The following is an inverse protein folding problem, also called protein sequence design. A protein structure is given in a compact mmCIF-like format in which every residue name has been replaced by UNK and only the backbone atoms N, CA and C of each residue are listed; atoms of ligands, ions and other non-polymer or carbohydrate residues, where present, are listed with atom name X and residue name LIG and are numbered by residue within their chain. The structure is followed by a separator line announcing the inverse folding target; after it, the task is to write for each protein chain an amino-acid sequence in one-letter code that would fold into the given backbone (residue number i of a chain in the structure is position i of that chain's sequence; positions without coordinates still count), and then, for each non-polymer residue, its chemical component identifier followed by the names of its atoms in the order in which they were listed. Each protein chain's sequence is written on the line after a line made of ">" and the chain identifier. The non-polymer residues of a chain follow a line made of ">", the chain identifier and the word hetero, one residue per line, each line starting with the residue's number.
data_IF_867271167953
#
_entry.id   IF_867271167953
#
_cell.length_a   1.000
_cell.length_b   1.000
_cell.length_c   1.000
_cell.angle_alpha   90.00
_cell.angle_beta   90.00
_cell.angle_gamma   90.00
#
_symmetry.space_group_name_H-M   'P 1'
#
loop_
_entity.id
_entity.type
_entity.pdbx_description
1 polymer ?
#
# COMPACT_ATOMS: atom_id res chain seq x y z
N UNK A 1 12.69 0.50 3.02
CA UNK A 1 14.13 -0.26 3.74
C UNK A 1 13.59 -0.36 4.96
N UNK A 2 13.35 0.25 5.81
CA UNK A 2 12.62 0.28 7.32
C UNK A 2 11.58 -1.32 7.46
N UNK A 3 10.39 -0.95 6.47
CA UNK A 3 9.50 -2.25 6.11
C UNK A 3 10.10 -3.53 6.43
N UNK A 4 10.98 -3.92 5.19
CA UNK A 4 11.62 -4.83 5.06
C UNK A 4 12.71 -5.03 6.52
N UNK A 5 12.78 -4.19 6.95
CA UNK A 5 14.04 -5.06 8.54
C UNK A 5 12.97 -5.53 9.72
N UNK A 6 12.17 -4.71 9.93
CA UNK A 6 10.71 -4.84 10.41
C UNK A 6 10.25 -6.44 10.03
N UNK A 7 9.84 -6.57 9.13
CA UNK A 7 9.23 -7.80 8.66
C UNK A 7 9.75 -9.07 8.71
N UNK A 8 11.46 -8.77 8.37
CA UNK A 8 12.23 -10.05 8.08
C UNK A 8 12.44 -10.38 9.99
N UNK A 9 12.54 -9.22 10.79
CA UNK A 9 12.55 -9.73 12.83
C UNK A 9 11.29 -10.47 13.50
N UNK A 10 10.26 -9.77 12.11
CA UNK A 10 9.05 -10.18 13.11
C UNK A 10 8.51 -11.89 12.60
N UNK A 11 8.80 -12.25 11.00
CA UNK A 11 8.59 -12.96 10.65
C UNK A 11 9.75 -14.35 10.60
N UNK A 12 10.92 -13.77 10.56
CA UNK A 12 12.19 -14.40 9.85
C UNK A 12 11.88 -14.73 8.77
N UNK A 13 11.40 -14.41 7.22
CA UNK A 13 11.16 -13.72 6.19
C UNK A 13 11.94 -13.13 5.47
N UNK A 14 11.98 -13.19 4.67
CA UNK A 14 12.21 -11.77 3.54
C UNK A 14 10.85 -11.70 3.13
N UNK A 15 10.54 -10.30 2.65
CA UNK A 15 9.47 -9.78 2.63
C UNK A 15 8.83 -9.98 1.34
N UNK A 16 7.56 -10.76 1.56
CA UNK A 16 7.03 -11.24 -0.10
C UNK A 16 6.57 -10.35 -0.54
N UNK A 17 6.00 -10.50 -2.03
CA UNK A 17 5.95 -8.98 -3.10
C UNK A 17 4.48 -8.66 -2.41
N UNK A 18 3.60 -9.56 -1.94
CA UNK A 18 2.23 -8.56 -1.39
C UNK A 18 2.25 -8.13 -0.22
N UNK A 19 3.12 -8.21 0.51
CA UNK A 19 3.17 -8.18 2.09
C UNK A 19 3.09 -6.58 2.39
N UNK A 20 4.09 -5.68 1.52
CA UNK A 20 3.63 -4.05 1.74
C UNK A 20 2.35 -3.57 1.14
N UNK A 21 1.64 -4.41 0.39
CA UNK A 21 0.55 -3.98 -0.16
C UNK A 21 -1.00 -3.90 0.55
N UNK A 22 -0.76 -5.52 1.33
CA UNK A 22 -1.59 -5.92 2.23
C UNK A 22 -1.92 -4.92 3.46
N UNK A 23 -0.31 -4.91 3.91
CA UNK A 23 -0.27 -4.46 5.27
C UNK A 23 -0.32 -2.74 5.07
N UNK A 24 -0.27 -2.08 4.11
CA UNK A 24 -1.13 -0.83 3.82
C UNK A 24 -2.60 -0.65 3.79
N UNK A 25 -2.83 -1.80 2.96
CA UNK A 25 -4.59 -1.68 2.88
C UNK A 25 -5.25 -2.22 3.90
N UNK A 26 -4.66 -2.54 5.28
CA UNK A 26 -5.17 -2.82 6.37
C UNK A 26 -5.20 -1.49 7.34
N UNK A 27 -3.64 -1.21 7.39
CA UNK A 27 -3.69 0.17 8.26
C UNK A 27 -4.66 1.37 7.60
N UNK A 28 -4.69 1.52 6.07
CA UNK A 28 -5.75 2.95 5.94
C UNK A 28 -6.99 2.48 6.31
N UNK A 29 -7.84 1.43 5.97
CA UNK A 29 -8.59 0.67 6.49
C UNK A 29 -9.14 1.17 8.01
N UNK A 30 -8.06 0.42 8.57
CA UNK A 30 -8.44 1.19 10.11
C UNK A 30 -7.72 2.40 10.90
N UNK A 31 -6.95 3.12 9.76
CA UNK A 31 -7.12 4.69 10.16
C UNK A 31 -8.68 4.97 9.75
N UNK A 32 -9.04 5.35 8.56
CA UNK A 32 -10.42 5.53 8.34
C UNK A 32 -11.90 5.33 9.28
N UNK A 33 -11.79 3.72 9.94
CA UNK A 33 -12.32 3.31 10.85
C UNK A 33 -12.20 4.36 12.10
N UNK A 34 -10.69 4.48 12.44
CA UNK A 34 -10.43 5.41 13.36
C UNK A 34 -11.49 6.75 13.81
N UNK A 35 -10.76 7.08 12.46
CA UNK A 35 -11.47 8.39 12.27
C UNK A 35 -13.48 8.91 12.20
N UNK A 36 -13.54 7.69 11.61
CA UNK A 36 -15.16 7.79 11.53
C UNK A 36 -15.49 7.04 13.11
N UNK A 37 -14.70 6.76 13.95
CA UNK A 37 -15.39 6.10 15.36
C UNK A 37 -16.06 5.70 15.51
N UNK A 38 -16.14 4.40 14.38
CA UNK A 38 -16.64 3.05 13.90
C UNK A 38 -15.96 1.59 12.91
N UNK A 39 -16.20 0.83 13.44
CA UNK A 39 -15.89 -0.76 12.31
C UNK A 39 -17.17 -1.23 11.29
N UNK A 40 -18.37 0.35 11.42
CA UNK A 40 -19.50 -0.19 10.64
C UNK A 40 -19.52 0.40 9.35
N UNK A 41 -18.90 -0.60 8.27
CA UNK A 41 -18.90 -0.20 6.55
C UNK A 41 -19.55 1.19 6.47
N UNK A 42 -21.31 1.74 6.46
CA UNK A 42 -21.95 2.32 6.24
C UNK A 42 -21.06 3.97 6.86
N UNK A 43 -20.40 3.78 7.89
CA UNK A 43 -19.75 4.90 8.56
C UNK A 43 -18.42 5.31 8.34
N UNK A 44 -17.33 4.31 7.81
CA UNK A 44 -16.04 4.25 8.02
C UNK A 44 -15.84 4.30 6.27
N UNK A 45 -16.83 3.70 5.27
CA UNK A 45 -16.16 3.58 3.97
C UNK A 45 -16.47 4.84 3.02
N UNK A 46 -16.77 6.27 3.42
CA UNK A 46 -17.54 7.62 2.88
C UNK A 46 -16.02 8.25 3.32
N UNK A 47 -15.49 7.98 4.32
CA UNK A 47 -14.14 8.33 5.40
C UNK A 47 -12.97 7.84 4.63
N UNK A 48 -13.34 6.53 4.16
CA UNK A 48 -11.86 5.44 3.27
C UNK A 48 -11.49 6.26 2.17
N UNK A 49 -12.86 6.72 1.76
CA UNK A 49 -12.76 7.12 -0.01
C UNK A 49 -12.29 8.51 -0.05
N UNK A 50 -12.88 9.73 1.25
CA UNK A 50 -11.67 10.74 1.73
C UNK A 50 -11.10 10.78 1.73
N UNK A 51 -10.08 9.79 1.74
CA UNK A 51 -8.42 9.89 1.84
C UNK A 51 -7.59 10.16 1.06
N UNK A 52 -7.20 10.80 1.63
CA UNK A 52 -6.03 11.96 0.58
C UNK A 52 -4.75 12.04 1.60
N UNK A 53 -3.58 11.59 1.19
CA UNK A 53 -2.71 11.67 1.43
C UNK A 53 -1.76 10.54 2.56
N UNK A 54 -2.33 9.59 2.75
CA UNK A 54 -1.98 8.46 3.96
C UNK A 54 -1.15 7.96 3.21
N UNK A 55 0.25 8.18 4.67
CA UNK A 55 1.51 7.63 4.48
C UNK A 55 1.63 6.13 4.50
N UNK A 56 1.71 5.44 3.64
CA UNK A 56 1.76 3.31 3.65
C UNK A 56 3.30 3.86 3.06
N UNK A 57 3.98 2.30 3.70
CA UNK A 57 5.08 1.80 3.02
C UNK A 57 5.31 1.76 1.43
N UNK A 58 3.89 1.47 0.63
CA UNK A 58 4.27 1.62 -0.57
C UNK A 58 3.92 3.21 -1.37
N UNK A 59 3.61 4.02 -0.64
CA UNK A 59 3.76 5.58 -1.10
C UNK A 59 2.41 6.25 -0.31
N UNK A 60 2.36 7.30 -0.79
CA UNK A 60 1.08 7.91 -0.44
C UNK A 60 0.06 7.67 -1.06
N UNK A 61 -0.85 6.93 -0.43
CA UNK A 61 -2.28 6.53 -0.80
C UNK A 61 -3.12 7.93 -0.79
N UNK A 62 -3.81 7.87 -1.94
CA UNK A 62 -5.13 8.85 -1.94
C UNK A 62 -5.89 7.80 -3.04
N UNK A 63 -7.75 8.18 -3.26
CA UNK A 63 -8.63 7.18 -4.12
C UNK A 63 -8.86 8.58 -5.10
N UNK A 64 -9.33 7.96 -6.21
CA UNK A 64 -10.30 9.16 -7.07
C UNK A 64 -11.14 8.37 -6.64
N UNK A 65 -12.47 8.93 -7.40
CA UNK A 65 -14.08 8.59 -7.25
C UNK A 65 -14.46 7.55 -7.45
N UNK A 66 -13.50 6.97 -8.50
CA UNK A 66 -14.29 5.15 -8.51
C UNK A 66 -13.56 4.39 -7.67
N UNK A 67 -12.56 5.03 -6.62
CA UNK A 67 -11.86 4.05 -5.80
C UNK A 67 -10.64 3.45 -6.16
N UNK A 68 -10.16 3.98 -7.41
CA UNK A 68 -8.37 3.38 -7.88
C UNK A 68 -7.61 4.52 -7.21
N UNK A 69 -6.42 4.16 -6.80
CA UNK A 69 -5.54 4.57 -6.03
C UNK A 69 -4.94 5.63 -7.12
N UNK A 70 -4.79 6.97 -6.72
CA UNK A 70 -4.00 8.08 -7.22
C UNK A 70 -2.73 7.67 -7.33
N UNK A 71 -2.32 7.93 -9.07
CA UNK A 71 -0.31 8.27 -8.59
C UNK A 71 0.03 6.83 -8.20
N UNK A 72 -0.89 5.77 -8.81
CA UNK A 72 -0.35 4.33 -8.40
C UNK A 72 1.07 3.95 -9.22
N UNK A 73 2.15 3.47 -8.36
CA UNK A 73 3.62 3.24 -9.06
C UNK A 73 2.98 2.38 -9.81
N UNK A 74 3.96 2.02 -10.86
CA UNK A 74 3.98 1.01 -11.65
C UNK A 74 5.85 1.23 -12.16
N UNK A 75 6.13 -0.45 -11.31
CA UNK A 75 7.26 -0.62 -11.54
C UNK A 75 7.87 -1.43 -12.87
N UNK A 76 8.50 -0.97 -13.97
CA UNK A 76 8.26 -2.15 -14.84
C UNK A 76 9.77 -3.24 -15.03
N UNK A 77 9.70 -4.57 -14.84
CA UNK A 77 10.56 -4.84 -15.25
C UNK A 77 11.03 -5.71 -16.31
N UNK A 78 12.55 -6.09 -16.34
CA UNK A 78 13.41 -7.13 -17.76
C UNK A 78 13.85 -8.00 -17.05
N UNK A 79 13.97 -8.79 -18.18
CA UNK A 79 14.91 -10.44 -18.07
C UNK A 79 16.12 -10.16 -19.20
N UNK A 80 17.39 -10.04 -18.36
CA UNK A 80 18.66 -9.92 -19.36
C UNK A 80 19.46 -10.86 -18.73
N UNK A 81 19.76 -11.81 -19.68
CA UNK A 81 20.99 -13.33 -19.37
C UNK A 81 20.10 -13.96 -18.48
N UNK A 82 18.97 -14.12 -18.23
CA UNK A 82 18.13 -14.94 -17.23
C UNK A 82 17.84 -14.30 -15.59
N UNK A 83 18.35 -12.96 -15.48
CA UNK A 83 18.24 -11.91 -14.21
C UNK A 83 17.47 -10.88 -14.44
N UNK A 84 16.31 -10.91 -13.77
CA UNK A 84 15.00 -10.00 -13.44
C UNK A 84 16.10 -8.43 -12.69
N UNK A 85 16.06 -7.13 -14.06
CA UNK A 85 16.39 -5.81 -13.62
C UNK A 85 15.15 -5.06 -13.99
N UNK A 86 15.35 -4.30 -13.10
CA UNK A 86 14.02 -3.13 -12.75
C UNK A 86 14.45 -1.87 -13.91
N UNK A 87 13.24 -1.58 -15.15
CA UNK A 87 13.67 -1.11 -15.71
C UNK A 87 13.23 0.75 -15.49
N UNK A 88 12.06 1.05 -14.74
CA UNK A 88 11.43 2.21 -15.03
C UNK A 88 10.49 1.62 -13.41
N UNK A 89 10.39 3.19 -12.93
CA UNK A 89 9.38 3.26 -12.03
C UNK A 89 8.92 4.41 -12.58
N UNK A 90 7.39 4.64 -12.60
CA UNK A 90 6.21 5.47 -13.26
C UNK A 90 5.49 5.71 -12.57
N UNK A 91 5.04 6.99 -12.31
CA UNK A 91 3.95 7.40 -10.93
C UNK A 91 2.66 8.35 -12.35
#
# INVERSE_FOLDING_TARGET
>A
DDFKAKFKSKFNVDVQIYAPYVYDAVNVMAAAMAKAGSADPAKYLPVLAKTAGYKGVTGTIAFDDKGDIKNGALTLFTYKGGAREQIAVKR
#
